data_IF_380295147714
#
_entry.id   IF_380295147714
#
_cell.length_a   1.000
_cell.length_b   1.000
_cell.length_c   1.000
_cell.angle_alpha   90.00
_cell.angle_beta   90.00
_cell.angle_gamma   90.00
#
_symmetry.space_group_name_H-M   'P 1'
#
loop_
_entity.id
_entity.type
_entity.pdbx_description
1 polymer ?
#
# COMPACT_ATOMS: atom_id res chain seq x y z
N UNK A 1 -1.69 -1.54 -21.81
CA UNK A 1 -1.43 -2.21 -20.68
C UNK A 1 0.00 -1.73 -20.98
N UNK A 2 0.34 -1.90 -22.38
CA UNK A 2 1.93 -1.66 -22.79
C UNK A 2 2.87 -0.16 -22.22
N UNK A 3 1.78 0.91 -22.22
CA UNK A 3 2.04 2.40 -22.01
C UNK A 3 2.33 2.17 -20.25
N UNK A 4 1.35 1.65 -19.82
CA UNK A 4 1.04 1.26 -17.93
C UNK A 4 2.86 0.85 -17.53
N UNK A 5 3.47 -0.10 -18.13
CA UNK A 5 4.26 -0.74 -18.08
C UNK A 5 5.86 -0.41 -18.03
N UNK A 6 5.87 1.10 -18.98
CA UNK A 6 6.87 1.93 -19.05
C UNK A 6 7.14 3.14 -18.12
N UNK A 7 5.93 2.78 -17.73
CA UNK A 7 6.18 4.37 -15.97
C UNK A 7 6.44 3.96 -15.35
N UNK A 8 6.97 5.13 -14.23
CA UNK A 8 7.48 4.83 -13.32
C UNK A 8 6.64 5.47 -12.08
N UNK A 9 6.06 6.63 -12.27
CA UNK A 9 5.02 7.33 -11.25
C UNK A 9 3.84 7.19 -12.20
N UNK A 10 3.15 6.96 -11.12
CA UNK A 10 1.02 6.74 -11.47
C UNK A 10 0.52 7.33 -10.04
N UNK A 11 -0.48 8.07 -11.00
CA UNK A 11 -1.50 8.74 -10.85
C UNK A 11 -2.87 7.93 -10.06
N UNK A 12 -4.17 8.10 -9.47
CA UNK A 12 -5.18 7.76 -9.05
C UNK A 12 -5.77 6.66 -10.17
N UNK A 13 -6.11 7.42 -11.48
CA UNK A 13 -6.58 6.88 -12.47
C UNK A 13 -5.72 5.67 -12.94
N UNK A 14 -4.38 5.75 -12.84
CA UNK A 14 -3.56 4.78 -13.53
C UNK A 14 -3.69 3.46 -12.23
N UNK A 15 -4.17 3.58 -11.28
CA UNK A 15 -3.66 2.83 -9.74
C UNK A 15 -5.33 1.89 -9.96
N UNK A 16 -6.28 2.78 -9.88
CA UNK A 16 -7.54 2.02 -10.16
C UNK A 16 -7.62 1.19 -11.65
N UNK A 17 -6.72 1.37 -12.72
CA UNK A 17 -6.52 -0.12 -13.27
C UNK A 17 -5.96 -1.55 -12.93
N UNK A 18 -5.37 -1.22 -12.11
CA UNK A 18 -4.09 -2.22 -11.68
C UNK A 18 -4.99 -2.71 -10.33
N UNK A 19 -5.62 -2.15 -9.74
CA UNK A 19 -5.69 -2.41 -8.28
C UNK A 19 -7.58 -2.75 -8.34
N UNK A 20 -8.23 -3.38 -7.66
CA UNK A 20 -9.41 -3.54 -8.05
C UNK A 20 -10.11 -3.28 -6.49
N UNK A 21 -9.62 -2.70 -5.77
CA UNK A 21 -10.21 -2.11 -4.11
C UNK A 21 -10.45 -0.40 -5.11
N UNK A 22 -11.78 -0.06 -4.17
CA UNK A 22 -12.66 1.04 -4.55
C UNK A 22 -13.02 1.80 -3.32
N UNK A 23 -13.57 2.99 -3.42
CA UNK A 23 -13.67 3.30 -2.13
C UNK A 23 -15.18 2.58 -1.28
N UNK A 24 -14.76 2.53 0.09
CA UNK A 24 -14.02 3.17 0.69
C UNK A 24 -12.51 2.23 1.23
N UNK A 25 -12.22 1.62 0.33
CA UNK A 25 -11.20 0.78 0.93
C UNK A 25 -9.66 0.99 -0.51
N UNK A 26 -9.75 1.82 -1.04
CA UNK A 26 -8.57 2.05 -1.78
C UNK A 26 -7.54 3.26 -0.69
N UNK A 27 -6.60 2.62 -0.34
CA UNK A 27 -5.77 3.16 0.41
C UNK A 27 -4.30 3.86 0.00
N UNK A 28 -4.32 3.50 -1.44
CA UNK A 28 -3.09 4.54 -2.29
C UNK A 28 -3.60 5.17 -2.94
N UNK A 29 -2.89 6.65 -2.89
CA UNK A 29 -2.79 7.32 -3.82
C UNK A 29 -2.40 8.27 -4.88
N UNK A 30 -1.05 7.72 -4.64
CA UNK A 30 0.11 7.85 -5.72
C UNK A 30 1.26 7.05 -5.73
N UNK A 31 1.72 6.20 -6.78
CA UNK A 31 3.04 5.45 -6.73
C UNK A 31 4.02 6.61 -7.00
N UNK A 32 5.08 6.55 -6.15
CA UNK A 32 6.11 7.66 -6.96
C UNK A 32 7.49 7.49 -7.18
N UNK A 33 7.53 5.98 -6.95
CA UNK A 33 8.68 5.03 -8.05
C UNK A 33 8.03 3.63 -7.70
N UNK A 34 9.10 3.21 -8.91
CA UNK A 34 8.64 1.86 -8.72
C UNK A 34 9.80 1.42 -9.97
N UNK A 35 10.09 0.52 -9.03
CA UNK A 35 11.98 -0.87 -9.66
C UNK A 35 10.81 -1.96 -9.99
N UNK A 36 10.01 -2.33 -11.81
CA UNK A 36 10.02 -3.72 -11.91
C UNK A 36 10.44 -4.60 -11.02
N UNK A 37 9.34 -5.46 -11.09
CA UNK A 37 9.92 -7.38 -9.70
C UNK A 37 10.83 -6.89 -8.69
N UNK A 38 11.12 -5.47 -7.68
CA UNK A 38 11.64 -5.58 -7.18
C UNK A 38 11.09 -4.58 -5.98
N UNK A 39 10.60 -3.42 -6.53
CA UNK A 39 10.25 -2.46 -5.30
C UNK A 39 9.55 -1.14 -5.72
N UNK A 40 8.91 -0.42 -4.91
CA UNK A 40 8.10 0.66 -4.88
C UNK A 40 8.21 1.62 -3.34
N UNK A 41 7.52 2.88 -3.79
CA UNK A 41 6.98 3.94 -3.33
C UNK A 41 6.07 4.11 -3.38
N UNK A 42 5.01 3.86 -2.25
CA UNK A 42 3.34 4.40 -2.43
C UNK A 42 3.35 5.54 -1.64
N UNK A 43 2.30 6.45 -1.90
CA UNK A 43 2.09 7.61 -1.21
C UNK A 43 0.36 7.20 -0.82
N UNK A 44 -0.13 6.97 0.55
CA UNK A 44 -1.22 7.40 0.78
C UNK A 44 -1.43 8.88 1.72
N UNK A 45 -2.38 9.36 1.43
CA UNK A 45 -3.02 10.75 2.27
C UNK A 45 -3.68 10.27 3.23
N UNK A 46 -3.42 10.81 4.55
CA UNK A 46 -4.53 10.64 5.58
C UNK A 46 -5.02 12.02 5.89
N UNK A 47 -6.75 12.20 5.68
CA UNK A 47 -7.90 12.71 5.74
C UNK A 47 -8.68 12.47 6.65
N UNK A 48 -9.66 13.40 7.29
CA UNK A 48 -10.62 13.20 8.07
C UNK A 48 -11.58 13.02 7.64
N UNK A 49 -11.43 13.22 6.37
CA UNK A 49 -12.90 12.70 5.48
C UNK A 49 -12.93 11.00 5.10
N UNK A 50 -11.95 10.09 5.43
CA UNK A 50 -12.09 9.03 5.34
C UNK A 50 -12.79 8.05 6.36
N UNK A 51 -13.97 7.52 5.95
CA UNK A 51 -14.77 6.70 6.86
C UNK A 51 -14.49 6.55 8.40
N UNK A 52 -13.47 5.40 8.97
CA UNK A 52 -12.70 5.17 9.88
C UNK A 52 -12.31 6.16 10.79
N UNK A 53 -12.29 6.84 10.72
CA UNK A 53 -12.32 8.16 11.72
C UNK A 53 -13.59 8.07 12.25
N UNK A 54 -14.72 8.35 11.67
CA UNK A 54 -15.71 8.38 12.72
C UNK A 54 -16.35 7.44 13.78
N UNK A 55 -15.60 6.37 13.58
CA UNK A 55 -15.38 5.30 14.86
C UNK A 55 -14.51 5.63 15.73
N UNK A 56 -13.30 5.66 14.57
CA UNK A 56 -11.73 5.03 15.62
C UNK A 56 -11.02 6.64 15.19
N UNK A 57 -11.19 7.76 16.42
CA UNK A 57 -12.04 7.63 17.52
C UNK A 57 -12.61 8.71 17.20
N UNK A 58 -14.31 9.22 17.67
CA UNK A 58 -15.09 10.40 17.48
C UNK A 58 -14.34 12.08 18.24
N UNK A 59 -13.40 11.51 19.54
CA UNK A 59 -12.66 12.63 19.84
C UNK A 59 -11.23 12.94 19.58
N UNK A 60 -11.00 11.68 18.88
CA UNK A 60 -9.12 11.54 18.48
C UNK A 60 -9.28 10.69 17.16
N UNK A 61 -9.40 11.42 16.47
CA UNK A 61 -8.80 10.83 15.12
C UNK A 61 -7.49 10.04 14.90
N UNK A 62 -7.95 8.56 15.15
CA UNK A 62 -6.41 8.00 14.55
C UNK A 62 -6.61 6.90 13.56
N UNK A 63 -5.59 6.69 12.25
CA UNK A 63 -5.89 5.84 11.79
C UNK A 63 -5.37 4.49 12.17
N UNK A 64 -6.29 3.41 11.91
CA UNK A 64 -5.97 2.07 12.26
C UNK A 64 -5.09 1.42 11.99
N UNK A 65 -4.40 0.93 13.27
CA UNK A 65 -2.84 0.26 12.95
C UNK A 65 -2.93 -0.71 11.48
N UNK A 66 -4.33 -1.82 11.68
CA UNK A 66 -4.72 -2.44 10.71
C UNK A 66 -4.55 -2.52 9.44
N UNK A 67 -5.34 -0.78 9.12
CA UNK A 67 -5.47 0.20 7.67
C UNK A 67 -4.06 0.09 7.42
N UNK A 68 -2.89 1.00 8.02
CA UNK A 68 -1.53 0.66 8.03
C UNK A 68 -1.09 -0.66 6.66
N UNK A 69 -1.40 -1.38 7.98
CA UNK A 69 -0.44 -2.63 6.72
C UNK A 69 -1.51 -3.24 5.36
N UNK A 70 -3.53 -2.85 5.27
CA UNK A 70 -3.73 -3.12 4.25
C UNK A 70 -3.32 -2.09 3.19
N UNK A 71 -2.93 -1.02 3.63
CA UNK A 71 -2.62 -0.05 2.27
C UNK A 71 -1.14 -0.14 2.01
N UNK A 72 -0.14 -0.51 2.64
CA UNK A 72 1.21 -1.83 2.49
C UNK A 72 1.00 -2.53 1.89
N UNK A 73 -0.07 -4.11 1.92
CA UNK A 73 -0.56 -4.90 1.23
C UNK A 73 -1.14 -4.54 -0.13
N UNK A 74 -1.54 -3.72 -0.28
CA UNK A 74 -2.15 -2.95 -1.83
C UNK A 74 -0.94 -2.61 -2.58
N UNK A 75 0.40 -2.02 -1.63
CA UNK A 75 1.25 -0.92 -2.55
C UNK A 75 1.74 -2.47 -2.88
N UNK A 76 2.05 -3.54 -2.24
CA UNK A 76 2.35 -4.76 -2.53
C UNK A 76 2.02 -5.66 -3.91
N UNK A 77 0.84 -5.47 -3.58
CA UNK A 77 -0.55 -6.18 -4.87
C UNK A 77 -0.31 -4.94 -5.94
N UNK A 78 0.08 -4.13 -5.90
CA UNK A 78 0.33 -2.96 -7.35
C UNK A 78 1.64 -3.79 -7.70
N UNK A 79 2.41 -3.32 -7.32
CA UNK A 79 3.89 -4.00 -7.30
C UNK A 79 3.91 -5.58 -8.40
N UNK A 80 3.54 -6.01 -7.92
CA UNK A 80 3.03 -7.47 -8.83
C UNK A 80 2.09 -7.36 -9.47
N UNK A 81 1.01 -7.05 -9.60
CA UNK A 81 -0.17 -6.90 -10.81
C UNK A 81 0.00 -6.17 -11.94
N UNK A 82 1.19 -4.93 -11.32
CA UNK A 82 1.47 -4.37 -12.76
C UNK A 82 2.29 -4.60 -13.56
N UNK A 83 2.67 -5.83 -13.74
CA UNK A 83 3.29 -6.82 -14.57
C UNK A 83 2.10 -7.92 -15.53
N UNK A 84 1.10 -7.94 -14.42
CA UNK A 84 0.77 -9.41 -15.28
C UNK A 84 -0.10 -9.00 -16.18
N UNK A 85 -1.18 -9.36 -17.18
CA UNK A 85 -2.04 -9.38 -18.10
C UNK A 85 -3.56 -9.26 -17.48
N UNK A 86 -4.46 -8.51 -17.15
CA UNK A 86 -5.42 -8.60 -16.83
C UNK A 86 -5.40 -8.45 -15.61
N UNK A 87 -4.79 -7.21 -14.68
CA UNK A 87 -4.46 -7.19 -13.14
C UNK A 87 -5.73 -7.26 -12.58
N UNK A 88 -7.04 -6.93 -12.92
CA UNK A 88 -8.25 -6.82 -12.20
C UNK A 88 -8.98 -8.04 -12.72
N UNK A 89 -8.61 -8.89 -12.83
CA UNK A 89 -8.89 -10.77 -13.15
C UNK A 89 -8.41 -11.78 -11.92
N UNK A 90 -7.46 -10.68 -11.52
CA UNK A 90 -6.45 -11.41 -10.43
C UNK A 90 -6.70 -10.82 -8.76
N UNK A 91 -7.11 -11.44 -8.17
CA UNK A 91 -7.09 -11.04 -6.54
C UNK A 91 -6.15 -11.87 -5.48
N UNK A 92 -5.45 -10.61 -4.81
CA UNK A 92 -4.52 -11.30 -3.94
C UNK A 92 -4.89 -10.31 -2.68
N UNK A 93 -5.08 -11.33 -1.72
CA UNK A 93 -5.38 -11.45 -0.39
C UNK A 93 -4.12 -11.44 0.53
N UNK A 94 -4.41 -10.56 1.51
CA UNK A 94 -3.71 -10.22 2.47
C UNK A 94 -3.52 -11.66 3.48
N UNK A 95 -2.05 -12.60 4.04
CA UNK A 95 -2.31 -13.83 4.08
C UNK A 95 -1.70 -13.57 5.83
N UNK A 96 -0.93 -12.87 6.16
CA UNK A 96 0.03 -12.41 7.01
C UNK A 96 1.23 -11.79 7.22
N UNK A 97 1.25 -10.54 8.21
CA UNK A 97 2.62 -10.37 8.55
C UNK A 97 3.28 -10.28 9.60
N UNK A 98 4.71 -10.21 9.65
CA UNK A 98 5.40 -10.89 10.71
C UNK A 98 6.11 -9.34 11.68
N UNK A 99 6.46 -9.45 12.63
CA UNK A 99 7.29 -8.39 13.27
C UNK A 99 6.88 -6.83 13.09
N UNK A 100 5.44 -6.71 13.00
CA UNK A 100 4.80 -5.44 13.30
C UNK A 100 4.82 -4.96 14.42
N UNK A 101 5.32 -3.18 14.27
CA UNK A 101 5.08 -2.29 15.42
C UNK A 101 4.56 -1.28 14.93
N UNK A 102 3.79 -0.87 15.90
CA UNK A 102 3.51 1.07 15.38
C UNK A 102 3.82 1.75 16.88
N UNK A 103 4.56 3.10 16.32
CA UNK A 103 5.59 3.51 17.13
C UNK A 103 5.22 4.51 16.82
N UNK A 104 4.67 5.54 16.00
CA UNK A 104 3.42 7.03 16.12
C UNK A 104 2.48 6.53 15.89
N UNK A 105 1.73 7.53 16.11
CA UNK A 105 -0.09 7.14 15.82
C UNK A 105 -0.35 8.44 14.55
N UNK A 106 -0.61 7.39 13.77
CA UNK A 106 -1.13 8.52 12.31
C UNK A 106 -2.56 9.12 12.26
N UNK A 107 -2.28 10.25 12.12
CA UNK A 107 -3.63 10.98 12.51
C UNK A 107 -3.76 11.91 11.38
N UNK A 108 -5.20 12.50 10.90
CA UNK A 108 -5.44 13.28 9.58
C UNK A 108 -4.58 14.51 9.51
N UNK A 109 -4.31 14.94 8.23
CA UNK A 109 -2.97 15.63 7.95
C UNK A 109 -1.57 15.27 7.93
N UNK A 110 -1.55 13.58 8.29
CA UNK A 110 -0.37 13.01 7.66
C UNK A 110 -0.45 12.35 6.16
N UNK A 111 1.11 12.32 6.03
CA UNK A 111 1.50 11.08 4.52
C UNK A 111 1.98 10.32 4.84
N UNK A 112 1.63 9.16 4.44
CA UNK A 112 2.49 8.05 4.58
C UNK A 112 2.87 7.68 3.30
N UNK A 113 4.06 7.43 3.11
CA UNK A 113 5.66 7.05 2.58
C UNK A 113 5.70 5.80 2.60
N UNK A 114 4.96 4.72 1.88
CA UNK A 114 4.95 3.56 1.82
C UNK A 114 6.32 2.64 1.06
N UNK A 115 7.14 2.38 1.54
CA UNK A 115 8.33 1.41 0.71
C UNK A 115 8.07 0.14 0.87
N UNK A 116 7.85 -0.43 -0.26
CA UNK A 116 7.74 -2.22 -0.51
C UNK A 116 9.02 -2.53 -1.30
N UNK A 117 9.92 -3.55 -0.54
CA UNK A 117 10.64 -4.20 -1.49
C UNK A 117 10.01 -6.04 -2.05
N UNK A 118 9.78 -6.10 -2.78
CA UNK A 118 9.49 -7.90 -3.30
C UNK A 118 10.92 -8.53 -2.97
N UNK A 119 10.51 -9.21 -1.45
CA UNK A 119 11.50 -10.37 -0.88
C UNK A 119 11.97 -11.45 -1.70
N UNK A 120 10.36 -12.20 -2.05
CA UNK A 120 10.26 -13.80 -2.53
C UNK A 120 8.93 -13.76 -3.33
N UNK A 121 9.05 -14.27 -4.48
CA UNK A 121 7.67 -14.75 -4.85
C UNK A 121 8.16 -16.41 -5.14
N UNK A 122 6.80 -17.22 -4.95
CA UNK A 122 6.71 -18.26 -5.02
C UNK A 122 5.29 -18.85 -5.38
N UNK A 123 5.06 -19.45 -6.64
CA UNK A 123 3.34 -19.62 -6.77
C UNK A 123 2.98 -18.76 -6.45
N UNK A 124 1.84 -18.93 -6.18
CA UNK A 124 0.85 -17.86 -5.46
C UNK A 124 1.06 -16.78 -4.04
N UNK A 125 2.00 -17.03 -4.13
CA UNK A 125 2.46 -16.12 -2.46
C UNK A 125 4.01 -15.23 -3.04
N UNK A 126 3.80 -14.51 -2.19
CA UNK A 126 4.48 -13.23 -2.72
C UNK A 126 4.74 -12.54 -0.99
N UNK A 127 6.26 -12.32 -0.95
CA UNK A 127 6.80 -11.79 0.38
C UNK A 127 7.43 -10.69 0.11
N UNK A 128 6.79 -9.54 0.94
CA UNK A 128 7.17 -8.22 0.95
C UNK A 128 7.95 -7.44 2.10
N UNK A 129 8.86 -6.68 2.12
CA UNK A 129 9.26 -6.21 3.24
C UNK A 129 9.61 -4.49 3.24
N UNK A 130 9.30 -3.98 4.29
CA UNK A 130 8.94 -2.62 4.44
C UNK A 130 10.80 -2.03 4.94
N UNK A 131 11.18 -1.45 3.58
CA UNK A 131 12.07 0.07 4.10
C UNK A 131 12.13 0.71 4.75
N UNK A 132 12.95 0.64 5.61
CA UNK A 132 13.18 2.00 6.51
C UNK A 132 12.79 3.05 6.32
N UNK A 133 11.19 3.79 6.39
CA UNK A 133 11.68 5.51 6.04
C UNK A 133 11.79 6.08 7.12
N UNK A 134 12.67 7.59 6.80
CA UNK A 134 13.15 8.03 7.55
C UNK A 134 12.09 9.71 7.92
N UNK A 135 11.04 9.61 7.21
CA UNK A 135 10.19 10.38 7.53
C UNK A 135 8.94 9.83 8.45
N UNK A 136 8.20 8.78 8.65
CA UNK A 136 7.20 8.26 9.66
C UNK A 136 8.13 7.17 9.79
N UNK A 137 8.00 6.66 11.05
CA UNK A 137 8.43 5.86 12.34
C UNK A 137 7.83 4.29 11.40
N UNK A 138 8.89 3.90 10.54
CA UNK A 138 8.45 2.67 10.03
C UNK A 138 8.58 1.50 10.86
N UNK A 139 7.32 0.83 11.05
CA UNK A 139 7.02 -0.80 11.03
C UNK A 139 8.29 -1.48 10.09
N UNK A 140 8.85 -2.30 10.69
CA UNK A 140 9.78 -3.26 10.02
C UNK A 140 8.30 -4.32 9.80
N UNK A 141 7.78 -4.38 8.49
CA UNK A 141 6.19 -5.55 8.10
C UNK A 141 7.02 -6.33 6.73
N UNK A 142 6.68 -7.51 7.54
CA UNK A 142 6.70 -8.33 6.12
C UNK A 142 5.49 -8.43 5.85
N UNK A 143 5.03 -8.71 4.63
CA UNK A 143 3.56 -8.77 4.19
C UNK A 143 3.60 -10.16 3.33
N UNK A 144 3.01 -10.89 3.43
CA UNK A 144 2.99 -12.63 2.86
C UNK A 144 1.45 -13.00 2.21
#
# INVERSE_FOLDING_TARGET
>A
MGELRKKTHFEIQDIVKILPHRYPFILIDRIDEIIPGKSLTAIKNVTVNEPFFQGHFPSQPVMPGVLTLESMSQAGAFLVLSYVKDPLKKNMFFSGADNVRFRKLIVPGNQLYIHMNLVKQKLNICKFEDRKSTRLNSSHTSIS
#
